data_IF_394832244960
#
_entry.id   IF_394832244960
#
_cell.length_a   1.000
_cell.length_b   1.000
_cell.length_c   1.000
_cell.angle_alpha   90.00
_cell.angle_beta   90.00
_cell.angle_gamma   90.00
#
_symmetry.space_group_name_H-M   'P 1'
#
loop_
_entity.id
_entity.type
_entity.pdbx_description
1 polymer ?
#
# COMPACT_ATOMS: atom_id res chain seq x y z
N UNK A 1 6.54 13.15 -2.53
CA UNK A 1 4.97 13.21 -2.88
C UNK A 1 4.41 13.94 -1.86
N UNK A 2 3.30 15.12 -2.34
CA UNK A 2 3.05 16.13 -1.45
C UNK A 2 1.49 14.96 -0.48
N UNK A 3 0.83 15.57 0.31
CA UNK A 3 0.67 14.84 0.80
C UNK A 3 -1.34 14.87 -0.06
N UNK A 4 -2.02 14.16 -0.10
CA UNK A 4 -3.19 13.67 -0.72
C UNK A 4 -2.52 13.13 -2.25
N UNK A 5 -1.64 12.92 -2.86
CA UNK A 5 -1.38 12.94 -3.82
C UNK A 5 -1.02 11.27 -4.40
N UNK A 6 -1.83 10.67 -5.33
CA UNK A 6 -2.09 9.38 -5.61
C UNK A 6 -0.32 8.70 -5.91
N UNK A 7 -0.04 7.68 -5.29
CA UNK A 7 1.41 7.49 -6.07
C UNK A 7 0.91 6.08 -6.90
N UNK A 8 1.14 6.13 -8.13
CA UNK A 8 1.19 5.62 -8.96
C UNK A 8 2.56 4.27 -9.20
N UNK A 9 2.09 3.10 -8.77
CA UNK A 9 2.85 1.72 -8.62
C UNK A 9 2.91 0.76 -9.82
N UNK A 10 4.33 0.57 -10.77
CA UNK A 10 4.04 -0.53 -11.58
C UNK A 10 4.89 -1.72 -10.96
N UNK A 11 3.92 -3.29 -11.34
CA UNK A 11 4.65 -4.23 -11.08
C UNK A 11 4.98 -4.76 -11.89
N UNK A 12 6.12 -5.71 -12.02
CA UNK A 12 6.48 -6.61 -12.90
C UNK A 12 6.81 -8.10 -12.59
N UNK A 13 6.58 -9.12 -12.88
CA UNK A 13 6.86 -10.50 -12.28
C UNK A 13 7.05 -11.44 -13.57
N UNK A 14 7.61 -12.56 -13.16
CA UNK A 14 7.58 -13.87 -13.98
C UNK A 14 6.74 -14.79 -13.13
N UNK A 15 5.95 -15.50 -13.83
CA UNK A 15 5.52 -16.78 -13.06
C UNK A 15 5.95 -18.14 -13.27
N UNK A 16 6.54 -18.44 -11.85
CA UNK A 16 6.89 -19.83 -11.43
C UNK A 16 6.25 -21.06 -12.02
N UNK A 17 4.98 -20.49 -11.41
CA UNK A 17 3.66 -21.89 -11.70
C UNK A 17 2.95 -20.82 -12.43
N UNK A 18 1.37 -22.07 -12.63
CA UNK A 18 0.26 -21.15 -13.28
C UNK A 18 -0.45 -20.95 -12.08
N UNK A 19 -0.78 -19.81 -12.43
CA UNK A 19 -1.47 -18.72 -11.01
C UNK A 19 -3.07 -18.18 -11.67
N UNK A 20 -3.72 -18.23 -10.66
CA UNK A 20 -5.38 -18.08 -11.01
C UNK A 20 -5.71 -17.05 -9.55
N UNK A 21 -6.30 -16.21 -10.25
CA UNK A 21 -7.16 -14.95 -8.94
C UNK A 21 -5.91 -14.50 -8.13
N UNK A 22 -5.05 -14.12 -9.02
CA UNK A 22 -3.82 -13.52 -8.11
C UNK A 22 -4.12 -11.89 -7.00
N UNK A 23 -4.17 -11.65 -5.97
CA UNK A 23 -4.21 -10.62 -5.15
C UNK A 23 -2.79 -9.99 -5.29
N UNK A 24 -3.07 -8.69 -4.32
CA UNK A 24 -1.96 -7.41 -3.90
C UNK A 24 -2.34 -7.19 -2.84
N UNK A 25 -1.61 -7.10 -1.64
CA UNK A 25 -1.62 -6.33 -0.80
C UNK A 25 -0.49 -5.68 -0.58
N UNK A 26 -0.79 -4.14 -0.46
CA UNK A 26 0.08 -3.20 0.17
C UNK A 26 0.40 -2.94 1.29
N UNK A 27 1.01 -2.79 2.27
CA UNK A 27 0.92 -2.57 3.53
C UNK A 27 1.51 -1.15 3.75
N UNK A 28 1.71 0.22 4.58
CA UNK A 28 2.02 1.15 4.73
C UNK A 28 2.32 0.91 5.99
N UNK A 29 3.86 1.13 6.25
CA UNK A 29 4.19 1.44 7.67
C UNK A 29 5.18 2.36 8.18
N UNK A 30 4.73 2.61 8.97
CA UNK A 30 6.09 4.09 9.64
C UNK A 30 7.19 3.77 9.72
N UNK A 31 7.92 5.02 9.91
CA UNK A 31 9.50 4.85 9.96
C UNK A 31 10.13 3.67 10.98
N UNK A 32 9.32 3.41 11.79
CA UNK A 32 9.71 2.80 12.84
C UNK A 32 8.77 1.08 13.35
N UNK A 33 8.26 0.81 11.79
CA UNK A 33 7.56 -0.69 11.38
C UNK A 33 6.52 -0.31 11.73
N UNK A 34 5.89 0.57 12.58
CA UNK A 34 4.37 0.58 13.19
C UNK A 34 3.61 0.16 11.49
N UNK A 35 2.81 -0.57 11.88
CA UNK A 35 1.39 -0.69 10.66
C UNK A 35 0.96 0.78 10.69
N UNK A 36 0.28 1.42 9.40
CA UNK A 36 -0.38 2.39 9.46
C UNK A 36 -1.58 1.77 8.63
N UNK A 37 -1.85 1.13 7.83
CA UNK A 37 -3.44 0.81 6.71
C UNK A 37 -2.71 -0.33 5.30
N UNK A 38 -3.87 -0.84 5.08
CA UNK A 38 -3.54 -1.78 4.15
C UNK A 38 -4.79 -1.35 2.77
N UNK A 39 -4.03 -1.66 1.36
CA UNK A 39 -5.04 -1.21 0.81
C UNK A 39 -4.37 -2.99 -0.19
N UNK A 40 -5.63 -3.22 -0.83
CA UNK A 40 -5.92 -4.45 -1.36
C UNK A 40 -6.34 -4.94 -2.54
N UNK A 41 -5.83 -5.00 -3.74
CA UNK A 41 -7.01 -5.87 -5.21
C UNK A 41 -7.16 -7.05 -5.26
N UNK A 42 -7.62 -7.36 -5.32
CA UNK A 42 -8.43 -8.75 -5.53
C UNK A 42 -8.36 -9.37 -6.93
N UNK A 43 -8.31 -10.51 -7.23
CA UNK A 43 -8.43 -11.21 -8.10
C UNK A 43 -8.31 -10.74 -9.83
N UNK A 44 -7.08 -9.90 -9.92
CA UNK A 44 -7.05 -9.31 -10.39
C UNK A 44 -5.71 -9.59 -11.49
N UNK A 45 -5.41 -10.76 -11.61
CA UNK A 45 -4.25 -11.47 -12.61
C UNK A 45 -4.35 -13.38 -12.69
N UNK A 46 -4.38 -13.83 -13.91
CA UNK A 46 -4.24 -15.16 -13.92
C UNK A 46 -2.99 -15.30 -14.99
N UNK A 47 -2.49 -16.36 -14.64
CA UNK A 47 -1.53 -16.45 -16.10
C UNK A 47 -0.82 -17.93 -15.87
N UNK A 48 -0.24 -18.32 -16.79
CA UNK A 48 0.56 -19.72 -16.91
C UNK A 48 2.22 -19.58 -16.61
N UNK A 49 2.52 -20.85 -16.27
CA UNK A 49 4.02 -20.93 -16.14
C UNK A 49 4.46 -20.51 -16.82
N UNK A 50 5.51 -19.78 -16.87
CA UNK A 50 6.68 -18.87 -17.74
C UNK A 50 6.08 -17.30 -18.46
N UNK A 51 4.95 -17.04 -18.13
CA UNK A 51 4.69 -15.78 -18.73
C UNK A 51 5.16 -14.70 -17.67
N UNK A 52 5.46 -13.32 -18.34
CA UNK A 52 5.72 -12.38 -17.80
C UNK A 52 3.90 -11.50 -17.11
N UNK A 53 3.64 -11.58 -16.18
CA UNK A 53 3.27 -10.20 -15.73
C UNK A 53 3.63 -8.98 -15.54
N UNK A 54 2.41 -7.90 -15.72
CA UNK A 54 2.53 -6.39 -15.71
C UNK A 54 1.09 -5.92 -15.38
N UNK A 55 1.04 -5.16 -14.18
CA UNK A 55 0.51 -4.07 -13.86
C UNK A 55 0.58 -2.42 -13.17
N UNK A 56 -0.35 -1.87 -13.50
CA UNK A 56 0.00 -0.41 -12.97
C UNK A 56 -1.29 -0.13 -11.65
N UNK A 57 -0.77 0.15 -10.56
CA UNK A 57 -1.89 0.56 -9.18
C UNK A 57 -1.81 2.04 -8.90
N UNK A 58 -2.61 2.34 -8.44
CA UNK A 58 -2.99 3.55 -7.97
C UNK A 58 -3.07 3.48 -6.85
N UNK A 59 -2.48 4.25 -5.44
CA UNK A 59 -2.34 4.29 -4.06
C UNK A 59 -2.49 5.00 -3.83
N UNK A 60 -3.69 5.25 -3.18
CA UNK A 60 -4.43 6.86 -2.91
C UNK A 60 -4.64 6.94 -1.08
N UNK A 61 -3.80 7.96 -0.98
CA UNK A 61 -3.58 8.19 0.36
C UNK A 61 -3.79 9.44 1.15
N UNK A 62 -4.89 10.19 0.82
CA UNK A 62 -5.43 11.28 1.01
C UNK A 62 -5.19 11.67 2.23
N UNK A 63 -5.41 10.97 3.37
CA UNK A 63 -5.66 11.15 4.88
C UNK A 63 -4.21 10.62 5.71
N UNK A 64 -3.32 10.43 4.84
CA UNK A 64 -1.81 10.04 5.93
C UNK A 64 -1.18 11.62 5.67
N UNK A 65 -0.85 11.59 7.00
CA UNK A 65 -0.15 12.73 7.50
C UNK A 65 1.72 13.12 6.71
N UNK A 66 2.09 14.10 6.36
CA UNK A 66 3.64 13.87 6.12
C UNK A 66 4.53 13.26 6.79
N UNK A 67 5.45 12.08 6.07
CA UNK A 67 6.22 12.20 7.46
C UNK A 67 6.61 11.02 6.00
N UNK A 68 7.60 10.35 6.98
CA UNK A 68 8.45 8.91 6.26
C UNK A 68 7.92 7.68 6.51
N UNK A 69 7.66 6.82 5.18
CA UNK A 69 7.02 5.64 5.40
C UNK A 69 7.81 4.47 4.67
N UNK A 70 7.09 3.35 4.82
CA UNK A 70 7.50 2.03 4.01
C UNK A 70 6.82 1.59 2.99
N UNK A 71 6.59 0.64 2.27
CA UNK A 71 5.84 0.03 1.86
C UNK A 71 6.21 -1.57 1.57
N UNK A 72 5.89 -2.28 1.78
CA UNK A 72 5.13 -3.63 1.93
C UNK A 72 4.52 -4.30 0.32
N UNK A 73 4.71 -4.95 -0.55
CA UNK A 73 4.33 -5.39 -1.78
C UNK A 73 3.98 -6.87 -1.69
N UNK A 74 2.91 -7.19 -1.95
CA UNK A 74 2.91 -8.75 -0.97
C UNK A 74 1.73 -9.04 -2.09
N UNK A 75 2.21 -10.04 -3.01
CA UNK A 75 1.42 -11.40 -4.04
C UNK A 75 0.89 -12.38 -3.21
N UNK A 76 -0.93 -12.29 -3.25
CA UNK A 76 -1.12 -13.68 -2.53
C UNK A 76 -2.39 -14.10 -3.02
N UNK A 77 -2.63 -15.45 -2.34
CA UNK A 77 -3.97 -16.26 -2.50
C UNK A 77 -4.83 -16.74 -1.91
N UNK A 78 -6.33 -15.77 -2.01
CA UNK A 78 -7.41 -16.42 -1.17
C UNK A 78 -7.38 -17.93 -1.50
N UNK A 79 -7.88 -18.66 0.00
CA UNK A 79 -7.95 -19.62 -0.44
C UNK A 79 -10.02 -20.15 0.54
N UNK A 80 -10.31 -21.50 0.31
CA UNK A 80 -11.78 -21.13 0.79
C UNK A 80 -12.18 -21.21 1.74
N UNK A 81 -11.38 -21.24 2.43
CA UNK A 81 -11.08 -20.71 4.35
C UNK A 81 -11.54 -19.22 4.45
N UNK A 82 -11.10 -18.46 3.76
CA UNK A 82 -10.94 -17.13 3.98
C UNK A 82 -9.11 -16.55 4.44
N UNK A 83 -8.33 -17.82 4.74
CA UNK A 83 -7.09 -17.89 5.06
C UNK A 83 -6.56 -17.43 3.58
N UNK A 84 -4.81 -16.64 3.48
CA UNK A 84 -4.66 -15.97 2.26
C UNK A 84 -3.26 -17.25 2.66
N UNK A 85 -2.54 -17.25 1.40
CA UNK A 85 -1.19 -17.38 0.89
C UNK A 85 -0.28 -16.71 0.14
N UNK A 86 0.39 -16.15 0.94
CA UNK A 86 1.78 -15.39 0.18
C UNK A 86 2.33 -15.99 -0.77
N UNK A 87 2.40 -15.69 -1.74
CA UNK A 87 3.27 -15.85 -3.20
C UNK A 87 4.72 -15.27 -3.01
N UNK A 88 4.92 -14.06 -3.14
CA UNK A 88 5.86 -13.20 -3.05
C UNK A 88 5.50 -11.85 -2.41
N UNK A 89 7.40 -11.34 -1.89
CA UNK A 89 6.85 -10.09 -1.27
C UNK A 89 8.05 -9.02 -1.78
N UNK A 90 7.92 -8.10 -1.84
CA UNK A 90 8.82 -7.19 -1.92
C UNK A 90 8.84 -6.03 -0.32
N UNK A 91 9.68 -6.24 -0.18
CA UNK A 91 9.56 -5.04 1.09
C UNK A 91 10.65 -3.90 1.45
N UNK A 92 10.24 -2.77 2.17
CA UNK A 92 11.17 -1.95 2.54
C UNK A 92 11.20 -0.68 1.37
N UNK A 93 10.40 -0.90 0.52
CA UNK A 93 9.98 0.35 -0.33
C UNK A 93 9.59 1.99 0.45
N UNK A 94 10.83 2.71 0.04
CA UNK A 94 10.56 3.72 0.98
C UNK A 94 10.06 4.86 0.23
N UNK A 95 9.32 6.06 1.01
CA UNK A 95 8.44 6.86 -0.28
C UNK A 95 8.23 8.11 1.07
N UNK A 96 8.73 9.13 0.89
CA UNK A 96 8.25 10.05 1.48
C UNK A 96 6.79 11.09 1.54
N UNK A 97 6.02 11.23 2.35
CA UNK A 97 5.32 12.45 2.00
C UNK A 97 5.48 13.88 2.68
N UNK A 98 5.25 15.01 1.70
CA UNK A 98 5.65 15.98 2.13
C UNK A 98 4.88 17.22 2.16
N UNK A 99 4.99 18.06 3.20
CA UNK A 99 3.61 19.32 3.18
C UNK A 99 4.62 20.45 2.89
N UNK A 100 3.95 21.15 2.23
CA UNK A 100 3.99 22.43 2.15
C UNK A 100 3.72 23.42 3.22
N UNK A 101 2.72 23.84 3.80
CA UNK A 101 2.68 24.38 5.06
C UNK A 101 1.74 23.48 6.27
N UNK A 102 1.80 23.93 7.29
CA UNK A 102 0.83 23.14 8.18
C UNK A 102 0.47 24.57 9.44
N UNK A 103 -0.50 24.13 9.47
CA UNK A 103 -1.35 25.33 10.50
C UNK A 103 -0.60 24.90 11.80
N UNK A 104 -0.28 23.43 12.20
CA UNK A 104 0.22 22.92 13.51
C UNK A 104 0.95 22.15 13.14
N UNK A 105 2.10 21.80 14.12
CA UNK A 105 2.79 20.97 13.73
C UNK A 105 2.26 19.53 14.62
N UNK A 106 2.31 18.56 13.52
CA UNK A 106 1.65 17.18 13.85
C UNK A 106 2.87 16.30 14.88
N UNK A 107 1.77 16.00 15.88
CA UNK A 107 2.81 15.35 16.65
C UNK A 107 2.41 13.64 16.50
N UNK A 108 3.33 12.85 15.65
CA UNK A 108 2.47 11.46 15.23
C UNK A 108 3.19 10.38 16.00
N UNK A 109 3.53 10.56 17.30
CA UNK A 109 3.56 9.44 18.70
C UNK A 109 2.20 9.20 19.21
N UNK A 110 1.60 10.47 18.92
CA UNK A 110 0.03 11.09 20.19
C UNK A 110 -0.80 10.58 19.20
N UNK A 111 -0.94 11.60 18.02
CA UNK A 111 -2.06 11.37 17.37
C UNK A 111 -2.56 10.36 15.89
N UNK A 112 -1.17 9.54 15.84
CA UNK A 112 -1.06 8.85 14.79
C UNK A 112 -0.56 9.49 13.07
N UNK A 113 -0.96 8.69 12.18
CA UNK A 113 -0.75 9.30 10.85
C UNK A 113 -1.76 9.54 9.86
N UNK A 114 -2.87 9.60 10.83
CA UNK A 114 -4.16 9.79 9.43
C UNK A 114 -4.80 10.89 10.40
N UNK A 115 -4.85 12.10 9.18
CA UNK A 115 -5.80 13.10 9.85
C UNK A 115 -6.94 12.86 9.06
N UNK A 116 -8.60 12.87 9.86
CA UNK A 116 -9.56 13.11 9.56
C UNK A 116 -10.28 13.97 9.07
N UNK A 117 -10.95 13.73 8.31
CA UNK A 117 -11.39 15.83 7.70
C UNK A 117 -12.05 16.88 9.11
N UNK A 118 -11.76 17.60 9.02
CA UNK A 118 -11.80 18.69 9.45
C UNK A 118 -13.06 18.61 10.43
N UNK A 119 -13.21 18.58 11.42
CA UNK A 119 -14.80 18.42 12.38
C UNK A 119 -15.61 19.82 11.70
N UNK A 120 -17.12 19.81 12.03
CA UNK A 120 -17.42 20.90 11.54
C UNK A 120 -18.54 21.63 12.81
N UNK A 121 -18.52 22.48 12.93
CA UNK A 121 -19.21 23.29 13.91
C UNK A 121 -20.54 23.26 13.62
N UNK A 122 -21.68 22.50 14.79
CA UNK A 122 -22.95 22.19 14.30
C UNK A 122 -23.90 23.53 14.72
#
# INVERSE_FOLDING_TARGET
>A
FSVGEDQIILLRWLNEKNITNLCLRIEILERDRRPIGTALLYDFYSGAAGEEGECTVRLSTPALVAGKYTMTCTFFLKNEFGTNTDVDCVHGLYFEISKEETEIMWNHSAWGNIEFPKLILE
#
